data_IF_780510191335
#
_entry.id   IF_780510191335
#
_cell.length_a   1.000
_cell.length_b   1.000
_cell.length_c   1.000
_cell.angle_alpha   90.00
_cell.angle_beta   90.00
_cell.angle_gamma   90.00
#
_symmetry.space_group_name_H-M   'P 1'
#
loop_
_entity.id
_entity.type
_entity.pdbx_description
1 polymer ?
#
# COMPACT_ATOMS: atom_id res chain seq x y z
N UNK A 1 -27.11 -13.48 15.46
CA UNK A 1 -25.95 -13.96 14.71
C UNK A 1 -25.08 -12.85 13.61
N UNK A 2 -23.80 -13.18 13.93
CA UNK A 2 -23.30 -12.31 12.60
C UNK A 2 -22.83 -13.82 11.44
N UNK A 3 -23.55 -13.09 10.38
CA UNK A 3 -23.37 -13.55 8.92
C UNK A 3 -21.96 -13.42 8.51
N UNK A 4 -21.31 -12.90 8.91
CA UNK A 4 -19.82 -12.59 8.39
C UNK A 4 -18.80 -13.60 8.55
N UNK A 5 -18.45 -13.61 7.28
CA UNK A 5 -17.33 -14.35 6.31
C UNK A 5 -15.99 -14.06 6.86
N UNK A 6 -15.59 -12.91 6.74
CA UNK A 6 -14.36 -12.32 6.86
C UNK A 6 -14.46 -12.00 8.46
N UNK A 7 -13.01 -12.15 8.90
CA UNK A 7 -12.57 -11.28 10.40
C UNK A 7 -12.08 -9.92 9.57
N UNK A 8 -12.01 -9.13 10.97
CA UNK A 8 -11.96 -8.08 10.91
C UNK A 8 -10.44 -7.50 10.00
N UNK A 9 -9.28 -7.94 10.40
CA UNK A 9 -7.62 -8.00 9.32
C UNK A 9 -8.29 -8.58 8.43
N UNK A 10 -9.00 -9.61 7.70
CA UNK A 10 -9.52 -10.04 5.97
C UNK A 10 -10.82 -8.71 5.71
N UNK A 11 -11.25 -7.85 6.50
CA UNK A 11 -11.92 -6.79 5.80
C UNK A 11 -10.63 -5.97 5.72
N UNK A 12 -10.18 -5.36 6.81
CA UNK A 12 -9.32 -4.62 6.45
C UNK A 12 -8.50 -4.57 5.16
N UNK A 13 -8.11 -5.77 5.11
CA UNK A 13 -7.42 -6.25 3.57
C UNK A 13 -8.36 -6.37 2.37
N UNK A 14 -9.39 -6.57 2.40
CA UNK A 14 -10.39 -6.51 1.36
C UNK A 14 -9.86 -5.02 1.01
N UNK A 15 -10.20 -4.14 1.87
CA UNK A 15 -10.19 -2.78 2.07
C UNK A 15 -9.03 -1.75 0.70
N UNK A 16 -8.09 -2.38 1.76
CA UNK A 16 -6.94 -1.82 1.02
C UNK A 16 -6.71 -2.26 -0.27
N UNK A 17 -7.09 -3.65 -0.67
CA UNK A 17 -7.20 -4.04 -1.88
C UNK A 17 -7.75 -2.78 -3.01
N UNK A 18 -9.30 -2.42 -2.67
CA UNK A 18 -10.21 -1.55 -2.79
C UNK A 18 -9.82 -0.30 -2.97
N UNK A 19 -9.64 0.20 -1.87
CA UNK A 19 -8.58 1.80 -1.79
C UNK A 19 -7.65 1.81 -3.29
N UNK A 20 -7.27 0.61 -3.25
CA UNK A 20 -5.58 1.20 -4.17
C UNK A 20 -6.32 0.74 -6.08
N UNK A 21 -7.51 -0.48 -6.00
CA UNK A 21 -7.82 -0.15 -7.19
C UNK A 21 -8.96 0.90 -7.32
N UNK A 22 -9.63 1.62 -6.31
CA UNK A 22 -9.99 2.51 -6.99
C UNK A 22 -9.35 4.16 -7.41
N UNK A 23 -7.85 4.22 -6.65
CA UNK A 23 -6.91 5.20 -6.92
C UNK A 23 -6.40 4.68 -8.53
N UNK A 24 -6.09 3.52 -9.29
CA UNK A 24 -5.66 2.89 -10.27
C UNK A 24 -6.69 3.16 -11.47
N UNK A 25 -7.69 2.56 -10.98
CA UNK A 25 -9.09 3.24 -12.24
C UNK A 25 -9.34 4.96 -12.20
N UNK A 26 -9.00 5.83 -11.53
CA UNK A 26 -8.82 7.18 -11.41
C UNK A 26 -8.10 7.64 -11.73
N UNK A 27 -6.83 7.18 -12.23
CA UNK A 27 -5.88 6.84 -12.54
C UNK A 27 -5.56 6.50 -14.35
N UNK A 28 -6.08 5.93 -14.55
CA UNK A 28 -6.74 5.05 -15.64
C UNK A 28 -5.65 4.14 -16.22
N UNK A 29 -5.34 3.12 -14.90
CA UNK A 29 -4.37 2.05 -14.92
C UNK A 29 -4.77 0.55 -14.63
N UNK A 30 -4.39 -0.29 -14.98
CA UNK A 30 -4.38 -1.48 -14.75
C UNK A 30 -4.31 -2.38 -13.61
N UNK A 31 -4.92 -3.28 -12.68
CA UNK A 31 -4.51 -3.82 -11.22
C UNK A 31 -4.64 -5.19 -12.09
N UNK A 32 -3.49 -5.86 -11.44
CA UNK A 32 -3.57 -7.33 -11.75
C UNK A 32 -3.35 -8.06 -9.81
N UNK A 33 -4.31 -8.43 -9.30
CA UNK A 33 -3.73 -9.22 -8.11
C UNK A 33 -2.43 -10.56 -8.69
N UNK A 34 -2.36 -10.93 -7.14
CA UNK A 34 -0.81 -11.86 -7.07
C UNK A 34 -1.78 -12.79 -6.31
N UNK A 35 -1.84 -13.57 -7.11
CA UNK A 35 -2.98 -15.51 -6.07
C UNK A 35 -1.56 -16.02 -5.11
N UNK A 36 -0.66 -15.87 -5.66
CA UNK A 36 0.50 -16.49 -5.00
C UNK A 36 1.21 -15.50 -4.06
N UNK A 37 1.08 -15.25 -2.91
CA UNK A 37 2.00 -14.39 -2.16
C UNK A 37 3.27 -15.11 -1.52
N UNK A 38 4.09 -15.95 -2.44
CA UNK A 38 5.31 -16.27 -2.29
C UNK A 38 6.53 -14.71 -2.32
N UNK A 39 6.29 -13.96 -3.02
CA UNK A 39 6.99 -12.55 -3.28
C UNK A 39 7.01 -11.49 -2.40
N UNK A 40 5.32 -11.52 -1.33
CA UNK A 40 5.27 -10.48 -0.78
C UNK A 40 4.53 -9.64 -1.60
N UNK A 41 3.88 -10.03 -2.90
CA UNK A 41 3.57 -8.64 -3.80
C UNK A 41 1.73 -9.38 -3.51
N UNK A 42 1.10 -8.01 -2.75
CA UNK A 42 -0.56 -8.37 -3.30
C UNK A 42 -1.36 -7.64 -4.49
N UNK A 43 -0.58 -6.38 -5.03
CA UNK A 43 -1.18 -6.13 -6.23
C UNK A 43 0.17 -5.31 -7.39
N UNK A 44 -0.18 -5.79 -8.85
CA UNK A 44 0.93 -5.37 -9.82
C UNK A 44 -0.29 -4.16 -10.28
N UNK A 45 0.46 -2.56 -10.69
CA UNK A 45 -0.05 -1.59 -11.34
C UNK A 45 0.39 -1.74 -12.47
N UNK A 46 -0.08 -1.17 -13.53
CA UNK A 46 0.29 -1.04 -14.91
C UNK A 46 -0.35 0.32 -15.90
N UNK A 47 0.34 0.92 -16.19
CA UNK A 47 0.25 1.92 -17.33
C UNK A 47 0.56 1.23 -18.65
N UNK A 48 -0.41 1.92 -19.78
CA UNK A 48 -0.01 1.81 -21.23
C UNK A 48 1.38 2.79 -21.56
N UNK A 49 1.49 3.25 -22.87
CA UNK A 49 2.26 4.01 -23.63
C UNK A 49 3.85 3.25 -23.52
N UNK A 50 4.90 4.34 -24.01
CA UNK A 50 6.05 3.38 -24.20
C UNK A 50 6.54 2.71 -23.01
N UNK A 51 7.37 1.99 -23.07
CA UNK A 51 8.37 1.40 -21.74
C UNK A 51 7.30 0.68 -20.49
N UNK A 52 5.54 0.39 -20.76
CA UNK A 52 4.78 -0.17 -20.04
C UNK A 52 5.24 -0.04 -18.76
N UNK A 53 5.14 0.29 -17.69
CA UNK A 53 5.81 0.64 -16.28
C UNK A 53 4.55 -0.19 -15.55
N UNK A 54 5.82 -0.92 -14.25
CA UNK A 54 4.77 -1.34 -13.86
C UNK A 54 5.20 -1.30 -12.15
N UNK A 55 4.10 -1.42 -11.82
CA UNK A 55 4.84 -0.84 -9.85
C UNK A 55 4.18 -2.17 -9.10
N UNK A 56 5.11 -2.87 -8.17
CA UNK A 56 4.12 -4.08 -7.12
C UNK A 56 4.15 -3.66 -6.07
N UNK A 57 2.68 -3.42 -5.66
CA UNK A 57 2.54 -3.05 -4.51
C UNK A 57 2.26 -4.36 -3.06
N UNK A 58 3.20 -3.91 -2.27
CA UNK A 58 2.72 -4.74 -0.79
C UNK A 58 1.87 -4.25 0.16
N UNK A 59 0.36 -4.16 0.31
CA UNK A 59 -0.91 -4.09 0.92
C UNK A 59 -0.90 -4.01 2.59
N UNK A 60 -0.89 -2.85 3.36
CA UNK A 60 -1.18 -3.45 4.48
C UNK A 60 -2.35 -2.22 4.87
N UNK A 61 -3.16 -2.64 5.85
CA UNK A 61 -4.32 -1.59 6.80
C UNK A 61 -4.02 -1.81 8.15
N UNK A 62 -4.36 -0.80 8.75
CA UNK A 62 -4.37 -0.87 10.23
C UNK A 62 -5.19 0.44 11.03
N UNK A 63 -5.51 -0.10 12.42
CA UNK A 63 -6.08 0.93 12.46
C UNK A 63 -4.65 1.87 13.51
N UNK A 64 -4.00 1.02 13.85
CA UNK A 64 -3.27 2.39 14.34
C UNK A 64 -1.61 2.70 14.38
N UNK A 65 -1.80 3.18 12.68
CA UNK A 65 -0.76 4.17 12.29
C UNK A 65 -0.22 5.22 13.20
N UNK A 66 0.95 4.99 14.11
CA UNK A 66 1.27 6.09 14.79
C UNK A 66 2.05 6.98 14.10
N UNK A 67 1.77 8.00 14.62
CA UNK A 67 2.91 9.59 14.30
C UNK A 67 3.58 9.32 14.61
N UNK A 68 4.88 9.91 14.86
CA UNK A 68 6.61 9.93 15.18
C UNK A 68 6.54 11.11 15.94
N UNK A 69 7.51 11.86 16.14
CA UNK A 69 7.99 13.23 16.56
C UNK A 69 8.13 14.32 15.45
N UNK A 70 8.85 13.95 14.31
CA UNK A 70 9.21 14.69 12.97
C UNK A 70 7.89 14.23 12.49
N UNK A 71 6.66 13.91 12.48
CA UNK A 71 5.50 13.96 12.09
C UNK A 71 5.21 12.82 10.94
N UNK A 72 5.87 11.90 10.55
CA UNK A 72 6.02 11.34 9.61
C UNK A 72 5.72 9.71 10.42
N UNK A 73 5.08 9.04 9.99
CA UNK A 73 4.12 7.68 10.71
C UNK A 73 5.64 6.49 10.90
N UNK A 74 5.06 5.85 11.96
CA UNK A 74 5.85 4.47 12.35
C UNK A 74 4.82 3.64 11.72
N UNK A 75 5.60 2.38 11.43
CA UNK A 75 4.74 1.18 11.08
C UNK A 75 5.36 -0.67 11.27
N UNK A 76 5.01 -1.01 12.58
CA UNK A 76 5.93 -2.12 12.41
C UNK A 76 5.77 -3.51 10.80
N UNK A 77 6.90 -3.46 10.21
CA UNK A 77 6.74 -4.60 9.08
C UNK A 77 7.00 -5.87 9.56
N UNK A 78 6.70 -6.78 9.25
CA UNK A 78 7.10 -8.56 9.72
C UNK A 78 9.06 -8.36 8.77
N UNK A 79 9.22 -8.59 9.72
CA UNK A 79 11.09 -9.15 8.53
C UNK A 79 11.20 -9.84 7.88
N UNK A 80 10.07 -11.04 6.80
CA UNK A 80 10.23 -11.52 5.99
C UNK A 80 9.39 -10.48 4.82
N UNK A 81 8.66 -9.43 5.19
CA UNK A 81 8.09 -8.73 4.24
C UNK A 81 9.03 -7.11 4.02
N UNK A 82 9.82 -7.33 4.96
CA UNK A 82 10.94 -6.23 5.03
C UNK A 82 12.26 -6.27 3.87
N UNK A 83 12.73 -7.57 3.92
CA UNK A 83 13.54 -8.30 3.25
C UNK A 83 12.94 -8.14 1.50
N UNK A 84 11.92 -9.36 1.92
CA UNK A 84 11.46 -8.95 0.38
C UNK A 84 10.91 -7.51 -0.02
N UNK A 85 10.78 -6.32 0.69
CA UNK A 85 10.55 -5.40 -0.42
C UNK A 85 12.23 -4.68 0.08
N UNK A 86 12.96 -4.59 0.34
CA UNK A 86 14.20 -4.26 0.21
C UNK A 86 15.22 -4.93 -0.82
N UNK A 87 14.69 -5.67 -1.64
CA UNK A 87 15.48 -6.95 -2.54
C UNK A 87 15.29 -6.26 -3.59
N UNK A 88 16.36 -5.93 -4.25
CA UNK A 88 16.62 -5.40 -5.59
C UNK A 88 15.80 -6.17 -7.06
N UNK A 89 15.08 -5.82 -7.61
CA UNK A 89 14.01 -5.91 -8.30
C UNK A 89 13.58 -4.76 -9.46
N UNK A 90 13.72 -5.53 -11.17
CA UNK A 90 13.29 -4.73 -12.23
C UNK A 90 12.07 -4.09 -12.09
N UNK A 91 10.58 -4.79 -11.04
CA UNK A 91 9.46 -3.48 -10.82
C UNK A 91 9.80 -3.22 -10.00
N UNK A 92 9.69 -1.93 -9.80
CA UNK A 92 9.91 -1.42 -7.86
C UNK A 92 8.35 -1.60 -7.36
N UNK A 93 9.36 -1.74 -5.96
CA UNK A 93 8.09 -2.90 -5.24
C UNK A 93 8.00 -1.30 -3.95
N UNK A 94 6.94 -1.14 -3.43
CA UNK A 94 6.35 -0.34 -2.35
C UNK A 94 6.00 -1.26 -1.49
N UNK A 95 5.71 -0.62 -0.23
CA UNK A 95 4.74 -0.95 1.03
C UNK A 95 3.67 0.32 0.51
N UNK A 96 2.51 -0.05 0.86
CA UNK A 96 1.26 0.77 1.00
C UNK A 96 0.57 0.44 2.23
N UNK A 97 0.48 1.67 3.37
CA UNK A 97 0.00 1.29 4.66
C UNK A 97 -1.46 2.11 4.31
N UNK A 98 -2.76 1.34 4.50
CA UNK A 98 -4.17 2.20 4.49
C UNK A 98 -4.37 2.40 6.05
N UNK A 99 -4.47 3.74 6.09
CA UNK A 99 -4.63 3.95 7.76
C UNK A 99 -6.16 3.64 7.78
N UNK A 100 -7.08 3.25 9.21
CA UNK A 100 -8.48 3.38 8.96
C UNK A 100 -8.72 3.47 10.40
N UNK A 101 -10.16 4.21 10.57
CA UNK A 101 -10.20 4.39 11.78
C UNK A 101 -10.15 3.15 13.33
N UNK A 102 -10.41 3.73 14.42
CA UNK A 102 -10.59 2.17 15.04
C UNK A 102 -11.64 1.54 15.26
N UNK A 103 -12.96 2.75 14.82
CA UNK A 103 -14.46 1.99 14.85
C UNK A 103 -14.64 1.56 13.60
N UNK A 104 -14.79 -0.01 13.43
CA UNK A 104 -14.74 -0.47 11.90
C UNK A 104 -16.11 -0.12 11.05
N UNK A 105 -17.21 0.86 12.11
CA UNK A 105 -18.26 0.97 11.46
C UNK A 105 -17.83 2.63 10.60
N UNK A 106 -17.02 3.10 10.58
CA UNK A 106 -16.77 4.11 10.50
C UNK A 106 -15.83 4.15 8.99
N UNK A 107 -15.53 2.83 9.39
CA UNK A 107 -14.25 2.73 7.84
C UNK A 107 -14.97 2.64 6.09
N UNK A 108 -16.34 2.46 6.09
CA UNK A 108 -16.66 2.55 5.15
C UNK A 108 -18.37 3.30 5.13
N UNK A 109 -18.65 3.86 4.51
CA UNK A 109 -20.01 4.94 4.13
C UNK A 109 -20.45 5.36 2.87
N UNK A 110 -21.70 4.55 2.39
CA UNK A 110 -22.57 5.15 1.20
C UNK A 110 -23.86 5.84 1.21
N UNK A 111 -23.80 6.79 0.35
CA UNK A 111 -24.69 7.76 0.11
C UNK A 111 -25.40 7.86 -1.43
N UNK A 112 -26.39 8.48 -1.55
CA UNK A 112 -26.36 8.94 -3.17
C UNK A 112 -25.26 9.67 -3.86
N UNK A 113 -24.80 10.33 -2.79
CA UNK A 113 -23.68 11.06 -3.39
C UNK A 113 -22.19 10.77 -3.41
N UNK A 114 -21.77 9.83 -2.53
CA UNK A 114 -20.80 9.23 -2.74
C UNK A 114 -20.56 7.95 -1.64
N UNK A 115 -19.40 7.35 -2.19
CA UNK A 115 -18.37 6.53 -1.32
C UNK A 115 -17.69 6.70 -0.85
N UNK A 116 -17.56 6.80 0.68
CA UNK A 116 -16.72 7.43 1.67
C UNK A 116 -15.91 5.72 1.91
N UNK A 117 -14.43 5.69 1.93
CA UNK A 117 -13.52 5.09 2.73
C UNK A 117 -12.51 5.69 3.39
N UNK A 118 -12.67 5.74 5.05
CA UNK A 118 -12.27 6.94 5.62
C UNK A 118 -11.07 6.53 5.45
N UNK A 119 -10.12 7.87 5.74
CA UNK A 119 -8.74 7.87 5.65
C UNK A 119 -8.10 7.89 4.47
N UNK A 120 -6.57 7.47 5.10
CA UNK A 120 -5.57 7.61 3.52
C UNK A 120 -4.66 6.35 3.64
N UNK A 121 -4.40 6.08 2.42
CA UNK A 121 -3.27 5.13 2.61
C UNK A 121 -1.27 6.06 2.27
N UNK A 122 -0.66 5.61 2.80
CA UNK A 122 0.61 5.89 2.61
C UNK A 122 1.62 4.98 2.39
N UNK A 123 2.10 5.35 1.18
CA UNK A 123 3.82 4.96 0.77
C UNK A 123 4.85 4.89 1.31
N UNK A 124 6.25 3.81 1.30
CA UNK A 124 7.44 4.15 0.86
C UNK A 124 8.18 3.17 0.40
N UNK A 125 9.23 3.24 -0.27
CA UNK A 125 10.00 2.63 -1.19
C UNK A 125 11.13 1.89 0.19
N UNK A 126 11.47 0.30 0.14
CA UNK A 126 12.22 -0.03 0.74
C UNK A 126 13.15 -0.01 0.16
N UNK A 127 13.64 0.05 -0.95
CA UNK A 127 14.91 -0.12 -2.07
C UNK A 127 15.93 0.19 -0.66
N UNK A 128 17.36 -0.98 -1.66
CA UNK A 128 18.31 -0.32 -0.45
C UNK A 128 18.39 -0.21 0.77
N UNK A 129 17.12 -0.20 1.90
CA UNK A 129 17.56 0.11 3.02
C UNK A 129 18.21 -1.33 3.60
N UNK A 130 18.83 -0.68 4.95
CA UNK A 130 19.92 -1.45 5.63
C UNK A 130 18.96 -2.61 6.14
N UNK A 131 20.09 -3.92 5.96
CA UNK A 131 19.73 -5.03 6.60
C UNK A 131 19.56 -4.97 8.02
N UNK A 132 18.55 -5.58 8.54
CA UNK A 132 18.43 -5.40 10.39
C UNK A 132 18.57 -6.57 10.34
N UNK A 133 19.29 -6.84 12.06
CA UNK A 133 19.21 -8.63 12.67
C UNK A 133 18.06 -8.87 13.04
N UNK A 134 17.55 -8.06 13.26
CA UNK A 134 15.93 -8.31 14.24
C UNK A 134 15.44 -9.52 13.47
N UNK A 135 14.97 -10.24 14.18
CA UNK A 135 14.42 -11.70 13.59
C UNK A 135 12.47 -11.85 13.27
N UNK A 136 12.10 -10.74 14.37
CA UNK A 136 10.48 -10.78 13.89
C UNK A 136 9.84 -9.51 13.47
N UNK A 137 10.49 -8.18 13.58
CA UNK A 137 9.75 -6.99 13.21
C UNK A 137 10.74 -5.75 12.89
N UNK A 138 10.49 -5.19 11.92
CA UNK A 138 11.09 -3.69 11.64
C UNK A 138 10.42 -2.83 11.88
N UNK A 139 10.45 -1.95 12.03
CA UNK A 139 9.46 -0.02 12.19
C UNK A 139 10.20 0.21 11.01
N UNK A 140 9.07 0.98 10.55
CA UNK A 140 9.55 1.18 9.13
C UNK A 140 8.86 2.90 9.41
N UNK A 141 9.79 3.70 9.02
CA UNK A 141 9.34 5.36 8.83
C UNK A 141 8.55 5.18 7.39
N UNK A 142 7.19 5.90 7.31
CA UNK A 142 6.29 6.56 6.53
C UNK A 142 6.52 7.78 6.15
N UNK A 143 6.98 8.65 5.05
CA UNK A 143 6.76 9.91 5.33
C UNK A 143 4.98 10.34 4.95
N UNK A 144 4.90 11.53 5.98
CA UNK A 144 3.60 11.78 5.93
C UNK A 144 2.98 12.34 4.19
N UNK A 145 3.76 13.06 3.86
CA UNK A 145 3.86 13.49 2.50
C UNK A 145 3.57 12.86 1.18
N UNK A 146 3.91 11.36 1.58
CA UNK A 146 3.81 10.17 0.66
C UNK A 146 2.19 9.77 0.63
N UNK A 147 1.44 10.48 0.52
CA UNK A 147 0.09 10.15 0.85
C UNK A 147 -0.68 9.88 -0.43
N UNK A 148 -1.01 8.55 -1.11
CA UNK A 148 -1.41 8.05 -2.31
C UNK A 148 -3.18 8.99 -2.62
N UNK A 149 -2.44 9.31 -3.88
CA UNK A 149 -3.62 9.54 -4.45
C UNK A 149 -3.61 9.33 -5.81
N UNK A 150 -4.52 10.11 -6.93
CA UNK A 150 -4.37 9.83 -8.22
C UNK A 150 -3.30 10.77 -8.82
N UNK A 151 -3.09 11.59 -8.40
CA UNK A 151 -1.95 12.70 -8.93
C UNK A 151 -0.36 12.02 -8.39
N UNK A 152 -0.56 11.47 -6.90
CA UNK A 152 1.05 10.47 -6.18
C UNK A 152 0.81 8.88 -7.21
N UNK A 153 0.10 8.71 -7.64
CA UNK A 153 -0.05 7.40 -8.45
C UNK A 153 0.21 7.25 -10.15
N UNK A 154 -0.15 8.20 -10.17
CA UNK A 154 0.44 9.27 -11.39
C UNK A 154 2.14 9.23 -11.68
N UNK A 155 2.50 10.06 -10.31
CA UNK A 155 3.63 10.59 -10.09
C UNK A 155 4.63 9.15 -10.03
N UNK A 156 4.64 8.18 -9.28
CA UNK A 156 4.75 6.76 -8.85
C UNK A 156 5.31 5.96 -10.02
N UNK A 157 3.99 6.10 -11.21
CA UNK A 157 4.56 5.50 -12.40
C UNK A 157 5.27 6.24 -13.21
N UNK A 158 5.48 7.60 -13.01
CA UNK A 158 6.53 7.91 -14.19
C UNK A 158 7.95 7.74 -13.94
N UNK A 159 7.96 7.58 -12.16
CA UNK A 159 9.31 7.37 -11.81
C UNK A 159 9.62 5.69 -12.18
N UNK A 160 8.90 4.79 -12.21
CA UNK A 160 8.37 3.39 -12.29
C UNK A 160 9.04 3.68 -14.06
N UNK A 161 9.00 4.58 -14.41
CA UNK A 161 9.20 4.60 -16.17
C UNK A 161 10.72 4.81 -16.41
N UNK A 162 11.08 5.32 -15.49
CA UNK A 162 12.90 6.24 -15.57
C UNK A 162 13.47 5.64 -14.31
N UNK A 163 13.07 4.45 -14.08
CA UNK A 163 14.09 3.22 -13.12
C UNK A 163 14.33 4.12 -11.66
N UNK A 164 13.40 5.62 -11.23
CA UNK A 164 14.56 6.27 -10.54
C UNK A 164 13.31 5.52 -9.02
N UNK A 165 12.08 5.20 -8.86
CA UNK A 165 11.33 4.83 -7.69
C UNK A 165 12.32 4.40 -6.51
N UNK A 166 12.34 5.13 -5.29
CA UNK A 166 13.84 5.46 -4.45
C UNK A 166 13.32 6.32 -3.33
#
# INVERSE_FOLDING_TARGET
MSDALLSSTDREEALSRAYVSAIAAGAGYTVAVQDFDRDGIDLQIKAGGAMLPSLDLQLKATIDLREGADGDFRYALRKRNYDLLRCPTLVPRILLVLALPEDEGDWLSVSEEQLILRRCAYWVSLKNATAVENTTAVTVTIPRTNRLDVGELKRLMEMARTGVVG
#
